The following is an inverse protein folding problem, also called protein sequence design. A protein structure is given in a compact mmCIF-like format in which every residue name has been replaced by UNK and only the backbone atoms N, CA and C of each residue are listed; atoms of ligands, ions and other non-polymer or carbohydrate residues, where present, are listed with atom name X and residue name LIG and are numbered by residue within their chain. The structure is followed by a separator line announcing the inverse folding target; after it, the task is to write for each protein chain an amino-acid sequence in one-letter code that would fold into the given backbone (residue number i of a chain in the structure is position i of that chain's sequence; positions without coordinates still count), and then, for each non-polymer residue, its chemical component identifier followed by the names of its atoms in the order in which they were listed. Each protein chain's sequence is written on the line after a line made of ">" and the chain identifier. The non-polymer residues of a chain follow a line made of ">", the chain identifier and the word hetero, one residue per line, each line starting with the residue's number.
data_IF_610112582149
#
_entry.id   IF_610112582149
#
_cell.length_a   1.000
_cell.length_b   1.000
_cell.length_c   1.000
_cell.angle_alpha   90.00
_cell.angle_beta   90.00
_cell.angle_gamma   90.00
#
_symmetry.space_group_name_H-M   'P 1'
#
loop_
_entity.id
_entity.type
_entity.pdbx_description
1 polymer ?
#
# COMPACT_ATOMS: atom_id res chain seq x y z
N UNK A 1 6.19 14.63 -4.03
CA UNK A 1 5.34 13.39 -3.47
C UNK A 1 4.23 12.98 -2.19
N UNK A 2 3.18 12.43 -2.68
CA UNK A 2 2.14 12.30 -1.98
C UNK A 2 2.47 10.64 -0.79
N UNK A 3 1.95 10.43 0.26
CA UNK A 3 2.07 9.51 0.89
C UNK A 3 2.02 8.53 0.42
N UNK A 4 0.97 8.41 -0.44
CA UNK A 4 1.00 6.71 -1.30
C UNK A 4 1.83 6.57 -2.34
N UNK A 5 2.37 7.32 -2.96
CA UNK A 5 3.12 7.34 -3.79
C UNK A 5 4.48 6.91 -2.86
N UNK A 6 5.25 7.45 -1.71
CA UNK A 6 6.18 7.01 -0.67
C UNK A 6 6.10 5.55 -0.63
N UNK A 7 4.85 5.43 -0.40
CA UNK A 7 4.51 3.80 -0.02
C UNK A 7 4.78 2.93 -0.96
N UNK A 8 4.45 3.35 -2.02
CA UNK A 8 4.45 2.32 -3.11
C UNK A 8 5.61 2.40 -3.53
N UNK A 9 6.82 3.38 -3.85
CA UNK A 9 8.11 3.20 -3.86
C UNK A 9 8.95 2.70 -3.30
N UNK A 10 8.41 3.07 -1.74
CA UNK A 10 9.20 1.97 -0.53
C UNK A 10 8.54 0.67 -0.27
N UNK A 11 7.54 0.32 -0.75
CA UNK A 11 6.93 -1.32 -0.56
C UNK A 11 6.43 -2.02 -1.68
N UNK A 12 6.10 -1.33 -2.52
CA UNK A 12 5.47 -1.53 -3.46
C UNK A 12 4.09 -1.49 -3.99
N UNK A 13 3.44 -2.41 -5.07
CA UNK A 13 2.03 -2.39 -5.44
C UNK A 13 1.14 -2.96 -4.19
N UNK A 14 1.68 -4.17 -3.76
CA UNK A 14 1.10 -5.38 -3.42
C UNK A 14 0.28 -4.25 -1.88
N UNK A 15 1.68 -3.80 -1.06
CA UNK A 15 1.44 -3.30 0.14
C UNK A 15 0.61 -2.06 0.11
N UNK A 16 0.81 -0.87 -0.62
CA UNK A 16 -0.18 0.02 -1.16
C UNK A 16 -1.48 -0.48 -1.20
N UNK A 17 -2.07 -1.79 -2.04
CA UNK A 17 -3.39 -2.13 -2.00
C UNK A 17 -3.75 -2.93 -0.80
N UNK A 18 -3.03 -3.21 0.12
CA UNK A 18 -3.70 -3.82 1.21
C UNK A 18 -3.95 -2.51 2.18
N UNK A 19 -2.97 -1.37 2.04
CA UNK A 19 -3.34 0.20 2.92
C UNK A 19 -4.88 0.60 2.09
N UNK A 20 -4.90 0.15 1.00
CA UNK A 20 -6.20 0.75 0.45
C UNK A 20 -7.14 -0.18 0.68
N UNK A 21 -7.26 -1.64 1.17
CA UNK A 21 -8.43 -2.42 1.68
C UNK A 21 -8.54 -2.05 2.90
N UNK A 22 -7.98 -1.50 3.80
CA UNK A 22 -7.84 -0.53 5.29
C UNK A 22 -8.82 0.11 5.25
N UNK A 23 -8.92 1.24 3.95
CA UNK A 23 -9.62 2.58 3.89
C UNK A 23 -11.00 1.91 2.98
N UNK A 24 -11.13 0.73 2.31
CA UNK A 24 -11.91 0.24 1.76
C UNK A 24 -13.07 -0.11 2.97
N UNK A 25 -12.67 -0.71 3.53
CA UNK A 25 -12.88 -1.73 4.92
C UNK A 25 -13.78 -0.41 5.95
N UNK A 26 -13.05 0.73 6.21
CA UNK A 26 -13.36 2.11 7.15
C UNK A 26 -14.14 2.93 5.87
N UNK A 27 -14.64 2.36 5.10
CA UNK A 27 -15.80 3.50 4.34
C UNK A 27 -14.53 4.63 4.02
N UNK A 28 -13.61 5.03 3.92
CA UNK A 28 -12.80 6.01 3.55
C UNK A 28 -12.40 6.03 1.77
N UNK A 29 -13.76 6.04 1.21
CA UNK A 29 -13.27 6.09 -0.38
C UNK A 29 -12.88 7.21 -1.09
N UNK A 30 -12.29 7.82 -0.58
CA UNK A 30 -11.31 9.59 -0.84
C UNK A 30 -10.26 8.85 -1.31
N UNK A 31 -9.59 8.48 -0.24
CA UNK A 31 -8.50 7.80 0.10
C UNK A 31 -8.08 6.51 -0.62
N UNK A 32 -9.47 5.56 -1.12
CA UNK A 32 -9.07 5.06 -1.72
C UNK A 32 -9.09 5.29 -3.27
N UNK A 33 -10.12 6.27 -3.83
CA UNK A 33 -9.86 7.04 -5.54
C UNK A 33 -8.45 7.74 -5.35
N UNK A 34 -7.75 8.42 -4.53
CA UNK A 34 -6.29 8.84 -4.11
C UNK A 34 -5.66 7.38 -5.16
N UNK A 35 -5.04 6.22 -3.86
CA UNK A 35 -4.40 5.26 -4.09
C UNK A 35 -5.04 4.72 -5.39
N UNK A 36 -5.68 4.42 -5.75
CA UNK A 36 -6.33 4.27 -6.94
C UNK A 36 -5.23 5.30 -8.41
N UNK A 37 -5.51 6.46 -8.01
CA UNK A 37 -4.77 7.61 -9.01
C UNK A 37 -3.61 7.17 -8.67
N UNK A 38 -2.85 6.84 -7.88
CA UNK A 38 -1.44 6.40 -7.63
C UNK A 38 -1.00 5.47 -8.66
N UNK A 39 -1.91 4.07 -8.05
CA UNK A 39 -1.48 2.72 -8.56
C UNK A 39 -1.85 3.00 -10.66
N UNK A 40 -2.57 3.60 -10.94
CA UNK A 40 -2.78 4.31 -12.18
C UNK A 40 -1.42 4.65 -12.70
N UNK A 41 -1.06 5.86 -12.16
CA UNK A 41 -0.68 6.94 -12.69
C UNK A 41 1.04 6.05 -13.11
N UNK A 42 1.44 4.82 -11.88
CA UNK A 42 2.74 4.11 -12.14
C UNK A 42 2.52 2.97 -13.12
N UNK A 43 1.33 2.47 -13.58
CA UNK A 43 0.86 1.22 -14.69
C UNK A 43 1.05 0.45 -13.66
N UNK A 44 0.55 0.24 -12.27
CA UNK A 44 0.76 -0.97 -11.02
C UNK A 44 -1.04 -1.74 -11.11
N UNK A 45 -1.37 -2.77 -11.34
CA UNK A 45 -2.77 -3.26 -11.01
C UNK A 45 -3.18 -3.05 -9.59
N UNK A 46 -4.59 -2.52 -9.79
CA UNK A 46 -5.08 -2.31 -8.88
C UNK A 46 -5.75 -3.92 -7.69
N UNK A 47 -5.43 -5.35 -8.50
CA UNK A 47 -5.90 -6.37 -7.99
C UNK A 47 -4.31 -7.42 -7.99
N UNK A 48 -3.33 -6.73 -8.00
CA UNK A 48 -1.85 -7.43 -7.72
C UNK A 48 -1.99 -8.47 -6.71
N UNK A 49 -1.95 -9.78 -6.69
CA UNK A 49 -1.42 -10.93 -6.01
C UNK A 49 -0.31 -10.42 -5.28
N UNK A 50 0.37 -11.77 -4.20
CA UNK A 50 1.55 -11.07 -3.58
C UNK A 50 2.32 -12.26 -4.27
N UNK A 51 2.35 -13.02 -5.77
CA UNK A 51 2.63 -13.80 -6.56
C UNK A 51 3.11 -13.03 -7.39
N UNK A 52 2.80 -11.72 -7.91
CA UNK A 52 2.56 -10.85 -9.12
C UNK A 52 3.75 -9.47 -8.47
N UNK A 53 3.55 -9.67 -7.38
CA UNK A 53 4.64 -8.25 -6.33
C UNK A 53 5.72 -8.96 -6.19
N UNK A 54 5.93 -10.61 -5.84
CA UNK A 54 7.06 -11.17 -5.72
C UNK A 54 7.88 -11.21 -7.38
N UNK A 55 7.23 -11.17 -8.19
CA UNK A 55 7.88 -11.40 -9.31
C UNK A 55 8.59 -9.89 -9.77
N UNK A 56 7.42 -8.88 -9.65
CA UNK A 56 8.04 -7.73 -9.95
C UNK A 56 8.89 -7.20 -8.96
N UNK A 57 9.75 -7.69 -7.97
CA UNK A 57 10.20 -7.24 -6.68
C UNK A 57 11.94 -7.92 -7.06
N UNK A 58 11.67 -9.13 -7.59
CA UNK A 58 12.38 -9.96 -8.61
C UNK A 58 13.01 -9.24 -9.78
N UNK A 59 12.04 -8.77 -10.62
CA UNK A 59 12.38 -7.83 -11.84
C UNK A 59 13.26 -6.82 -11.82
N UNK A 60 13.44 -6.05 -10.27
CA UNK A 60 13.86 -5.05 -10.00
C UNK A 60 14.85 -5.08 -9.00
N UNK A 61 15.06 -6.13 -9.03
CA UNK A 61 16.74 -6.91 -8.99
C UNK A 61 17.00 -7.15 -6.92
N UNK A 62 15.69 -6.81 -6.45
CA UNK A 62 15.35 -7.58 -5.15
C UNK A 62 15.11 -9.04 -5.02
N UNK A 63 15.27 -9.09 -3.74
CA UNK A 63 15.28 -10.86 -3.39
C UNK A 63 13.37 -10.58 -2.92
N UNK A 64 12.96 -11.66 -4.09
CA UNK A 64 11.43 -11.42 -3.48
C UNK A 64 11.01 -12.29 -2.46
N UNK A 65 12.05 -13.37 -2.20
CA UNK A 65 11.11 -13.86 -0.99
C UNK A 65 11.18 -13.69 0.49
N UNK A 66 12.83 -12.59 0.82
CA UNK A 66 12.87 -11.66 1.84
C UNK A 66 11.83 -10.41 1.26
N UNK A 67 11.62 -9.96 0.42
CA UNK A 67 9.91 -9.13 0.35
C UNK A 67 8.83 -9.88 1.05
N UNK A 68 8.17 -10.85 0.55
CA UNK A 68 7.31 -11.52 1.11
C UNK A 68 7.54 -11.89 2.65
N UNK A 69 8.27 -12.31 2.95
CA UNK A 69 8.75 -12.66 4.47
C UNK A 69 8.46 -11.45 5.54
N UNK A 70 9.01 -10.10 4.59
CA UNK A 70 9.02 -8.58 5.55
C UNK A 70 7.63 -7.93 4.87
N UNK A 71 6.75 -8.22 4.17
CA UNK A 71 5.12 -8.00 4.14
C UNK A 71 4.80 -7.76 4.87
N UNK A 72 4.27 -8.24 5.96
CA UNK A 72 3.39 -7.98 7.35
C UNK A 72 4.75 -6.23 8.11
N UNK A 73 5.56 -6.50 8.40
CA UNK A 73 5.99 -5.40 8.51
C UNK A 73 6.05 -4.24 7.60
N UNK A 74 6.58 -4.31 6.40
CA UNK A 74 5.88 -3.00 5.57
C UNK A 74 4.61 -2.66 5.47
N UNK A 75 3.57 -3.58 5.32
CA UNK A 75 2.61 -3.55 5.66
C UNK A 75 2.72 -2.39 7.15
N UNK A 76 2.74 -2.37 8.32
CA UNK A 76 2.89 -1.93 9.46
C UNK A 76 3.07 -0.40 9.62
N UNK A 77 4.21 -0.49 8.27
CA UNK A 77 5.00 0.47 8.38
C UNK A 77 4.54 1.77 7.69
N UNK A 78 3.78 1.09 6.51
CA UNK A 78 2.88 2.15 5.69
C UNK A 78 1.64 2.45 6.51
N UNK A 79 0.87 1.78 7.47
CA UNK A 79 0.17 2.19 7.93
C UNK A 79 0.68 3.14 9.13
N UNK A 80 1.18 3.22 9.88
CA UNK A 80 2.21 4.09 11.00
C UNK A 80 2.49 5.49 9.93
N UNK A 81 2.68 5.39 9.23
CA UNK A 81 3.36 6.60 7.76
C UNK A 81 1.73 7.23 7.71
N UNK A 82 0.82 6.29 6.88
CA UNK A 82 -0.59 7.27 6.89
C UNK A 82 -1.45 7.61 7.84
N UNK A 83 -0.72 7.23 9.36
CA UNK A 83 -1.23 7.59 10.65
C UNK A 83 -0.62 9.01 10.72
N UNK A 84 0.56 9.11 10.86
CA UNK A 84 1.80 10.34 10.46
C UNK A 84 1.08 11.65 10.13
N UNK A 85 0.64 11.28 9.21
CA UNK A 85 0.05 11.93 7.99
C UNK A 85 -1.35 12.10 8.13
N UNK A 86 -2.06 11.31 9.45
CA UNK A 86 -3.37 12.20 9.58
C UNK A 86 -4.98 11.60 8.92
N UNK A 87 -4.36 10.85 7.99
CA UNK A 87 -5.16 9.94 6.71
C UNK A 87 -5.90 9.04 7.96
N UNK A 88 -5.74 9.00 9.02
CA UNK A 88 -6.96 8.53 9.88
C UNK A 88 -7.79 8.64 10.94
N UNK A 89 -7.73 9.99 10.90
CA UNK A 89 -8.17 10.99 11.88
C UNK A 89 -9.48 11.31 11.33
N UNK A 90 -10.21 11.20 10.03
CA UNK A 90 -11.24 11.24 9.71
C UNK A 90 -12.63 9.68 10.02
N UNK A 91 -11.47 8.80 10.69
CA UNK A 91 -12.38 7.30 10.34
C UNK A 91 -12.58 7.40 12.11
N UNK A 92 -13.85 7.28 12.47
CA UNK A 92 -14.85 7.68 13.49
C UNK A 92 -14.59 6.24 14.59
N UNK A 93 -14.16 4.92 13.56
CA UNK A 93 -14.05 3.90 14.40
C UNK A 93 -12.74 3.01 14.29
N UNK A 94 -11.70 3.57 14.00
CA UNK A 94 -10.23 3.47 13.45
C UNK A 94 -10.23 2.12 14.77
N UNK A 95 -10.36 0.76 14.68
CA UNK A 95 -9.84 -0.42 15.08
C UNK A 95 -8.63 -1.28 14.10
N UNK A 96 -7.49 -0.58 14.18
CA UNK A 96 -6.51 -1.56 13.07
C UNK A 96 -5.74 -2.19 14.19
#
# INVERSE_FOLDING_TARGET
>A
MNIFEKILLNYGGYILICVRNVFQVNEAYEHCAEINKVLQKHGVSTTMSMEDWQTEMWRKGTSGVPAIKNSPYYFLEALRRCKEDGLFDEIKNANY
#
